data_IF_067938536912
#
_entry.id   IF_067938536912
#
_cell.length_a   1.000
_cell.length_b   1.000
_cell.length_c   1.000
_cell.angle_alpha   90.00
_cell.angle_beta   90.00
_cell.angle_gamma   90.00
#
_symmetry.space_group_name_H-M   'P 1'
#
loop_
_entity.id
_entity.type
_entity.pdbx_description
1 polymer ?
#
# COMPACT_ATOMS: atom_id res chain seq x y z
N UNK A 1 -48.64 -52.81 14.45
CA UNK A 1 -47.36 -53.36 14.68
C UNK A 1 -46.43 -52.79 14.02
N UNK A 2 -46.29 -51.71 13.56
CA UNK A 2 -44.86 -51.39 12.35
C UNK A 2 -43.56 -51.41 13.26
N UNK A 3 -42.60 -51.54 13.09
CA UNK A 3 -41.01 -51.40 13.29
C UNK A 3 -40.65 -50.06 12.85
N UNK A 4 -39.77 -49.85 13.95
CA UNK A 4 -39.09 -48.93 13.84
C UNK A 4 -37.72 -49.01 13.50
N UNK A 5 -37.19 -48.63 11.97
CA UNK A 5 -36.24 -48.61 11.07
C UNK A 5 -35.23 -47.75 12.10
N UNK A 6 -34.40 -48.30 12.32
CA UNK A 6 -32.85 -47.18 13.39
C UNK A 6 -32.09 -46.48 11.87
N UNK A 7 -32.27 -45.16 11.80
CA UNK A 7 -31.34 -44.50 10.89
C UNK A 7 -29.66 -44.45 11.84
N UNK A 8 -29.37 -45.40 11.17
CA UNK A 8 -28.05 -45.15 11.81
C UNK A 8 -26.70 -43.48 11.04
N UNK A 9 -27.16 -42.57 11.85
CA UNK A 9 -25.40 -41.41 11.14
C UNK A 9 -24.67 -41.91 11.17
N UNK A 10 -24.07 -41.89 9.87
CA UNK A 10 -22.75 -42.80 9.90
C UNK A 10 -21.80 -41.43 10.27
N UNK A 11 -20.68 -42.02 10.93
CA UNK A 11 -20.11 -40.61 11.43
C UNK A 11 -18.96 -40.57 10.18
N UNK A 12 -18.80 -39.20 10.10
CA UNK A 12 -17.82 -38.22 9.32
C UNK A 12 -16.63 -38.84 9.42
N UNK A 13 -16.14 -39.67 8.50
CA UNK A 13 -14.81 -40.25 9.01
C UNK A 13 -13.52 -39.01 9.27
N UNK A 14 -12.03 -39.52 9.95
CA UNK A 14 -11.56 -38.64 10.15
C UNK A 14 -10.44 -37.47 9.06
N UNK A 15 -10.96 -37.81 7.73
CA UNK A 15 -10.68 -36.47 7.20
C UNK A 15 -11.39 -35.48 6.86
N UNK A 16 -12.58 -35.88 6.99
CA UNK A 16 -13.75 -34.59 6.84
C UNK A 16 -13.64 -33.65 8.50
N UNK A 17 -13.27 -34.10 9.68
CA UNK A 17 -13.10 -33.84 10.32
C UNK A 17 -11.51 -32.74 10.54
N UNK A 18 -10.77 -33.49 9.71
CA UNK A 18 -9.10 -32.89 9.56
C UNK A 18 -9.52 -31.33 8.72
N UNK A 19 -10.13 -31.37 7.57
CA UNK A 19 -10.45 -30.69 6.44
C UNK A 19 -11.84 -29.36 7.52
N UNK A 20 -12.43 -29.60 8.56
CA UNK A 20 -12.71 -28.71 9.49
C UNK A 20 -12.22 -27.89 10.27
N UNK A 21 -11.06 -28.70 10.79
CA UNK A 21 -10.14 -28.00 11.74
C UNK A 21 -9.09 -26.81 11.10
N UNK A 22 -8.61 -27.36 9.94
CA UNK A 22 -7.79 -26.25 8.82
C UNK A 22 -9.08 -25.07 8.74
N UNK A 23 -10.06 -25.34 8.02
CA UNK A 23 -10.99 -24.32 8.25
C UNK A 23 -11.27 -23.53 8.80
N UNK A 24 -11.32 -23.83 10.07
CA UNK A 24 -11.75 -23.71 11.32
C UNK A 24 -10.33 -22.50 11.85
N UNK A 25 -9.24 -22.95 11.54
CA UNK A 25 -8.10 -22.40 12.36
C UNK A 25 -7.70 -21.17 11.13
N UNK A 26 -8.22 -21.32 10.07
CA UNK A 26 -7.93 -20.20 8.90
C UNK A 26 -9.44 -18.90 9.19
N UNK A 27 -10.09 -19.27 9.84
CA UNK A 27 -11.30 -18.07 9.93
C UNK A 27 -10.88 -17.67 11.37
N UNK A 28 -10.37 -18.37 12.54
CA UNK A 28 -10.04 -17.79 13.71
C UNK A 28 -8.16 -17.34 13.71
N UNK A 29 -7.66 -17.28 12.89
CA UNK A 29 -6.51 -17.06 13.36
C UNK A 29 -6.23 -16.10 12.54
N UNK A 30 -6.14 -14.46 13.26
CA UNK A 30 -6.69 -13.06 12.37
C UNK A 30 -5.64 -12.85 11.28
N UNK A 31 -5.65 -11.98 10.21
CA UNK A 31 -5.26 -11.74 9.23
C UNK A 31 -3.61 -10.96 9.67
N UNK A 32 -3.25 -11.15 10.76
CA UNK A 32 -1.60 -10.80 10.93
C UNK A 32 -0.46 -11.74 10.69
N UNK A 33 -1.64 -12.79 10.15
CA UNK A 33 -0.53 -13.96 10.03
C UNK A 33 0.50 -13.64 8.08
N UNK A 34 -0.49 -12.93 7.45
CA UNK A 34 0.01 -13.16 6.30
C UNK A 34 0.98 -11.68 5.94
N UNK A 35 0.75 -10.77 6.43
CA UNK A 35 1.46 -9.75 5.80
C UNK A 35 3.08 -9.90 6.47
N UNK A 36 4.01 -9.80 5.80
CA UNK A 36 5.70 -10.30 5.62
C UNK A 36 5.44 -8.81 6.68
N UNK A 37 5.76 -9.12 7.84
CA UNK A 37 5.99 -8.21 9.23
C UNK A 37 7.87 -7.91 9.20
N UNK A 38 8.37 -9.11 8.30
CA UNK A 38 9.80 -9.52 7.99
C UNK A 38 10.09 -8.33 6.82
N UNK A 39 10.24 -7.11 6.69
CA UNK A 39 11.12 -6.38 5.83
C UNK A 39 12.31 -7.32 5.41
N UNK A 40 12.20 -8.26 4.43
CA UNK A 40 13.76 -8.61 4.36
C UNK A 40 14.43 -7.28 4.60
N UNK A 41 16.19 -7.89 3.66
CA UNK A 41 17.15 -6.84 3.77
C UNK A 41 16.93 -5.53 3.28
N UNK A 42 15.96 -5.73 2.12
CA UNK A 42 15.99 -4.69 1.25
C UNK A 42 15.15 -3.77 1.96
N UNK A 43 14.25 -4.02 3.11
CA UNK A 43 13.81 -2.46 3.51
C UNK A 43 14.65 -2.31 4.87
N UNK A 44 15.21 -2.93 5.33
CA UNK A 44 16.85 -3.11 6.38
C UNK A 44 17.93 -1.29 5.81
N UNK A 45 17.18 -0.39 4.75
CA UNK A 45 18.08 0.41 5.02
C UNK A 45 16.76 1.35 4.71
N UNK A 46 15.34 1.27 4.70
CA UNK A 46 14.49 2.14 4.82
C UNK A 46 14.93 3.36 6.12
N UNK A 47 15.13 3.37 7.07
CA UNK A 47 15.58 4.05 7.78
C UNK A 47 16.58 4.91 7.58
N UNK A 48 17.41 4.52 6.83
CA UNK A 48 19.02 5.29 6.17
C UNK A 48 18.80 6.56 5.25
N UNK A 49 17.28 5.96 4.70
CA UNK A 49 17.17 6.85 3.05
C UNK A 49 15.73 7.60 3.46
N UNK A 50 14.94 7.38 4.28
CA UNK A 50 13.83 7.98 3.86
C UNK A 50 14.14 9.24 4.93
N UNK A 51 12.77 10.15 4.36
CA UNK A 51 13.32 11.45 5.58
C UNK A 51 12.72 11.30 6.77
N UNK A 52 13.11 11.46 8.06
CA UNK A 52 12.63 11.65 9.43
C UNK A 52 12.00 12.54 9.95
N UNK A 53 11.24 12.80 10.84
CA UNK A 53 10.58 13.39 11.63
C UNK A 53 10.67 14.50 12.00
N UNK A 54 10.65 15.73 11.50
CA UNK A 54 11.05 16.82 11.61
C UNK A 54 12.30 17.77 9.99
N UNK A 55 12.77 16.72 9.62
CA UNK A 55 13.28 16.74 7.85
C UNK A 55 11.88 17.58 7.05
N UNK A 56 12.91 18.43 6.07
CA UNK A 56 12.19 18.62 5.21
C UNK A 56 11.28 17.35 3.97
N UNK A 57 10.28 17.56 3.56
CA UNK A 57 9.96 16.25 2.68
C UNK A 57 10.81 16.77 1.28
N UNK A 58 11.67 15.51 0.64
CA UNK A 58 12.15 15.44 -0.36
C UNK A 58 11.36 16.12 -1.29
N UNK A 59 11.65 17.23 -1.88
CA UNK A 59 11.43 17.62 -3.31
C UNK A 59 11.83 16.32 -5.07
N UNK A 60 11.30 16.70 -5.79
CA UNK A 60 11.55 16.27 -7.37
C UNK A 60 10.09 16.47 -8.50
N UNK A 61 10.23 16.74 -9.39
CA UNK A 61 9.75 16.44 -11.00
C UNK A 61 8.67 15.23 -10.18
N UNK A 62 7.26 15.03 -10.73
CA UNK A 62 6.71 13.97 -11.08
C UNK A 62 5.89 13.84 -11.70
N UNK A 63 4.95 13.35 -12.59
CA UNK A 63 3.99 13.37 -13.54
C UNK A 63 2.28 13.33 -13.15
N UNK A 64 1.91 14.14 -13.48
CA UNK A 64 0.21 13.93 -13.03
C UNK A 64 -0.17 13.20 -13.97
N UNK A 65 -1.95 12.38 -13.88
CA UNK A 65 -2.33 11.63 -14.83
C UNK A 65 -2.50 12.09 -16.39
N UNK A 66 -2.48 13.31 -16.65
CA UNK A 66 -2.59 14.29 -17.72
C UNK A 66 -1.28 14.71 -18.48
N UNK A 67 -0.18 13.91 -17.65
CA UNK A 67 0.87 13.60 -18.79
C UNK A 67 1.85 14.89 -18.19
N UNK A 68 1.20 16.02 -17.55
CA UNK A 68 1.77 17.17 -17.23
C UNK A 68 2.59 17.23 -15.85
N UNK A 69 3.94 17.51 -16.13
CA UNK A 69 4.75 17.80 -14.52
C UNK A 69 4.63 18.91 -13.89
N UNK A 70 5.12 18.56 -12.44
CA UNK A 70 4.91 19.52 -10.98
C UNK A 70 5.68 19.34 -9.97
N UNK A 71 5.84 19.72 -9.54
CA UNK A 71 7.32 19.84 -8.18
C UNK A 71 6.15 19.05 -7.28
N UNK A 72 6.79 17.57 -6.54
CA UNK A 72 6.11 16.99 -5.63
C UNK A 72 5.54 17.93 -4.54
N UNK A 73 6.33 19.15 -3.56
CA UNK A 73 6.11 20.16 -2.91
C UNK A 73 5.06 20.87 -3.40
N UNK A 74 5.04 21.71 -4.40
CA UNK A 74 3.84 21.92 -4.57
C UNK A 74 2.06 21.19 -5.11
N UNK A 75 2.18 20.16 -4.65
CA UNK A 75 0.90 19.59 -4.09
C UNK A 75 0.78 19.77 -2.61
N UNK A 76 1.27 19.69 -1.83
CA UNK A 76 1.26 20.23 -0.44
C UNK A 76 0.97 21.39 -0.43
N UNK A 77 -0.55 21.76 -0.34
CA UNK A 77 -1.17 23.12 0.07
C UNK A 77 -0.58 23.79 1.16
N UNK A 78 -1.51 24.42 2.19
CA UNK A 78 -1.38 25.47 3.01
C UNK A 78 -2.10 23.66 4.31
N UNK A 79 -2.40 23.03 4.02
CA UNK A 79 -2.44 22.05 5.19
C UNK A 79 -1.80 20.87 5.19
N UNK A 80 -1.45 20.15 5.78
CA UNK A 80 -1.15 18.61 6.22
C UNK A 80 -1.39 17.66 4.91
N UNK A 81 0.04 17.03 4.76
CA UNK A 81 -0.54 15.93 3.11
C UNK A 81 -0.31 14.79 4.11
N UNK A 82 -1.14 13.92 3.63
CA UNK A 82 -0.67 12.55 3.94
C UNK A 82 -0.13 11.89 2.50
N UNK A 83 0.98 11.51 2.13
CA UNK A 83 1.85 10.56 1.08
C UNK A 83 2.49 9.61 1.17
N UNK A 84 1.52 9.05 0.00
CA UNK A 84 1.63 6.94 0.53
C UNK A 84 2.19 7.25 -1.26
N UNK A 85 3.52 5.98 -1.06
CA UNK A 85 4.17 5.93 -1.92
C UNK A 85 3.27 4.47 -2.52
N UNK A 86 3.40 3.78 -3.74
CA UNK A 86 2.84 2.34 -4.05
C UNK A 86 2.67 1.93 -5.38
N UNK A 87 2.62 0.86 -5.36
CA UNK A 87 2.46 0.11 -7.26
C UNK A 87 1.46 -0.77 -7.17
N UNK A 88 0.77 -1.06 -8.17
CA UNK A 88 -0.42 -2.04 -8.22
C UNK A 88 -0.23 -3.45 -7.93
N UNK A 89 1.18 -3.71 -8.40
CA UNK A 89 1.17 -5.17 -7.85
C UNK A 89 1.74 -5.65 -6.19
N UNK A 90 1.99 -4.12 -5.62
CA UNK A 90 1.93 -4.40 -4.18
C UNK A 90 0.78 -4.65 -3.39
N UNK A 91 0.65 -5.91 -2.61
CA UNK A 91 -0.42 -6.09 -1.81
C UNK A 91 -0.83 -5.79 -0.74
N UNK A 92 0.30 -4.85 0.01
CA UNK A 92 -0.11 -4.04 1.01
C UNK A 92 -1.17 -2.73 0.56
N UNK A 93 -0.15 -1.65 -0.66
CA UNK A 93 -1.05 -0.72 -1.48
C UNK A 93 -2.21 -1.26 -1.21
N UNK A 94 -2.57 -2.64 -2.12
CA UNK A 94 -3.97 -2.74 -2.41
C UNK A 94 -4.91 -2.88 -1.62
N UNK A 95 -4.54 -3.61 -0.10
CA UNK A 95 -5.11 -4.28 0.80
C UNK A 95 -5.52 -3.04 1.70
N UNK A 96 -4.72 -2.46 1.84
CA UNK A 96 -4.51 -1.08 2.85
C UNK A 96 -5.81 0.21 2.29
N UNK A 97 -6.10 0.10 1.14
CA UNK A 97 -6.72 1.12 0.07
C UNK A 97 -8.07 1.70 0.82
N UNK A 98 -8.90 0.53 1.95
CA UNK A 98 -10.01 0.60 2.05
C UNK A 98 -9.71 1.28 3.54
N UNK A 99 -8.93 1.09 4.04
CA UNK A 99 -8.54 2.06 5.38
C UNK A 99 -7.77 3.37 5.21
N UNK A 100 -6.96 3.33 4.34
CA UNK A 100 -6.83 4.70 3.86
C UNK A 100 -7.71 5.56 3.26
N UNK A 101 -8.84 5.31 2.45
CA UNK A 101 -10.27 5.61 2.14
C UNK A 101 -10.82 6.19 3.25
N UNK A 102 -11.36 5.34 4.27
CA UNK A 102 -11.99 6.10 5.65
C UNK A 102 -11.02 6.69 6.36
N UNK A 103 -9.58 7.06 6.17
CA UNK A 103 -8.77 8.12 7.23
C UNK A 103 -8.96 9.17 6.19
N UNK A 104 -9.19 9.45 4.70
CA UNK A 104 -9.13 10.56 3.81
C UNK A 104 -10.88 10.86 3.89
N UNK A 105 -11.66 10.31 4.52
CA UNK A 105 -12.92 10.34 4.35
C UNK A 105 -13.07 11.26 5.72
N UNK A 106 -12.36 10.65 6.62
CA UNK A 106 -12.02 11.27 8.23
C UNK A 106 -11.72 12.79 8.32
N UNK A 107 -10.57 13.18 7.07
CA UNK A 107 -10.26 14.16 7.26
C UNK A 107 -10.19 15.30 6.40
N UNK A 108 -11.17 15.07 5.34
CA UNK A 108 -10.95 15.37 3.82
C UNK A 108 -10.61 16.93 3.89
N UNK A 109 -11.37 17.47 4.84
CA UNK A 109 -11.59 19.09 4.94
C UNK A 109 -10.19 19.58 6.08
N UNK A 110 -9.32 19.31 6.03
CA UNK A 110 -8.45 19.08 6.73
C UNK A 110 -7.27 18.93 6.36
N UNK A 111 -6.99 17.62 5.46
CA UNK A 111 -5.31 17.15 5.33
C UNK A 111 -5.81 16.90 3.55
N UNK A 112 -4.69 17.07 2.93
CA UNK A 112 -4.61 16.45 1.71
C UNK A 112 -4.09 15.12 1.50
N UNK A 113 -4.43 14.17 0.38
CA UNK A 113 -3.99 12.65 0.41
C UNK A 113 -3.36 12.78 -0.87
N UNK A 114 -2.43 12.40 -1.00
CA UNK A 114 -1.26 12.38 -2.45
C UNK A 114 -0.74 11.20 -2.51
N UNK A 115 -0.94 10.22 -3.61
CA UNK A 115 -0.26 8.81 -4.09
C UNK A 115 0.67 9.33 -5.26
N UNK A 116 1.83 8.95 -4.69
CA UNK A 116 2.97 8.86 -5.58
C UNK A 116 3.06 7.24 -5.93
N UNK A 117 2.47 7.24 -7.77
CA UNK A 117 3.16 5.64 -8.30
C UNK A 117 4.15 5.44 -8.77
N UNK A 118 4.75 4.07 -7.96
CA UNK A 118 6.17 4.11 -8.41
C UNK A 118 6.29 3.14 -9.14
N UNK A 119 7.41 2.34 -9.66
CA UNK A 119 7.78 1.39 -9.97
C UNK A 119 7.74 0.14 -9.35
N UNK A 120 6.93 -0.81 -10.24
CA UNK A 120 6.14 -2.01 -9.58
C UNK A 120 7.04 -3.02 -8.61
N UNK A 121 6.04 -3.17 -7.45
CA UNK A 121 7.21 -4.09 -6.49
C UNK A 121 7.16 -5.88 -6.86
N UNK A 122 6.17 -5.88 -7.72
CA UNK A 122 6.11 -7.41 -8.35
C UNK A 122 5.60 -7.58 -9.72
N UNK A 123 6.62 -6.82 -10.34
CA UNK A 123 6.29 -7.10 -12.05
C UNK A 123 6.40 -8.39 -12.39
N UNK A 124 5.15 -8.70 -13.10
CA UNK A 124 5.10 -10.03 -13.96
C UNK A 124 6.48 -10.13 -15.31
N UNK A 125 6.70 -11.22 -15.27
CA UNK A 125 7.95 -11.19 -16.42
C UNK A 125 9.47 -10.43 -16.00
N UNK A 126 9.60 -9.89 -14.92
CA UNK A 126 10.81 -9.03 -14.84
C UNK A 126 11.11 -9.22 -13.31
N UNK A 127 12.76 -9.02 -13.29
CA UNK A 127 12.95 -8.67 -12.29
C UNK A 127 12.57 -7.41 -11.09
N UNK A 128 12.44 -7.83 -9.58
CA UNK A 128 11.80 -6.94 -8.66
C UNK A 128 12.69 -6.26 -8.27
N UNK A 129 12.42 -4.88 -8.17
CA UNK A 129 13.66 -4.04 -7.23
C UNK A 129 13.51 -4.03 -6.04
N UNK A 130 12.82 -5.04 -5.29
CA UNK A 130 13.64 -5.38 -4.34
C UNK A 130 14.38 -7.57 -4.33
N UNK A 131 14.37 -7.57 -5.40
CA UNK A 131 15.25 -8.75 -5.69
C UNK A 131 15.77 -8.88 -6.86
N UNK A 132 16.89 -10.01 -7.52
CA UNK A 132 17.32 -9.97 -8.70
C UNK A 132 16.86 -10.48 -9.91
N UNK A 133 14.94 -11.08 -9.33
CA UNK A 133 14.87 -11.99 -9.75
C UNK A 133 13.21 -11.94 -9.97
N UNK A 134 12.44 -12.43 -11.07
CA UNK A 134 10.97 -12.42 -10.47
C UNK A 134 10.42 -12.86 -8.99
N UNK A 135 9.28 -11.72 -8.75
CA UNK A 135 9.12 -11.75 -7.17
C UNK A 135 7.84 -11.86 -7.24
N UNK A 136 6.63 -12.93 -7.52
CA UNK A 136 5.54 -13.10 -7.55
C UNK A 136 4.92 -13.64 -6.13
N UNK A 137 4.20 -12.59 -5.25
CA UNK A 137 3.47 -13.07 -4.46
C UNK A 137 2.71 -13.95 -4.27
N UNK A 138 1.97 -14.68 -3.80
CA UNK A 138 0.95 -15.63 -3.89
C UNK A 138 -0.99 -14.74 -3.77
N UNK A 139 -0.54 -13.73 -3.48
CA UNK A 139 -1.88 -12.63 -3.38
C UNK A 139 -1.90 -12.25 -4.69
N UNK A 140 -0.86 -11.85 -5.57
CA UNK A 140 -0.53 -11.75 -6.92
C UNK A 140 -0.94 -12.58 -7.76
N UNK A 141 -0.92 -13.98 -7.37
CA UNK A 141 -1.43 -14.66 -8.51
C UNK A 141 -3.04 -15.49 -8.23
N UNK A 142 -3.37 -15.43 -6.19
CA UNK A 142 -4.27 -15.92 -6.26
C UNK A 142 -5.69 -14.67 -6.95
N UNK A 143 -4.97 -13.50 -6.63
CA UNK A 143 -6.22 -12.08 -7.14
C UNK A 143 -6.02 -11.67 -8.34
N UNK A 144 -5.09 -12.79 -9.28
CA UNK A 144 -4.88 -12.32 -10.77
C UNK A 144 -4.74 -10.70 -10.82
N UNK A 145 -3.53 -10.65 -9.88
CA UNK A 145 -2.75 -8.74 -10.30
C UNK A 145 -1.79 -9.12 -10.67
N UNK A 146 -1.46 -9.44 -11.71
CA UNK A 146 -0.11 -9.36 -12.77
C UNK A 146 -0.33 -8.64 -13.59
N UNK A 147 0.92 -8.04 -13.52
CA UNK A 147 1.01 -6.32 -14.27
C UNK A 147 2.63 -6.34 -14.67
N UNK A 148 2.75 -5.74 -15.92
CA UNK A 148 4.02 -5.90 -15.98
C UNK A 148 4.89 -4.39 -15.38
N UNK A 149 6.46 -4.88 -15.48
CA UNK A 149 7.05 -3.17 -15.10
C UNK A 149 6.94 -2.72 -16.47
N UNK A 150 6.82 -0.77 -16.28
CA UNK A 150 6.45 -0.31 -17.28
C UNK A 150 8.00 0.12 -18.15
N UNK A 151 7.86 0.34 -19.42
CA UNK A 151 9.28 0.51 -19.97
C UNK A 151 9.10 2.01 -20.07
N UNK A 152 8.18 2.57 -19.92
CA UNK A 152 8.43 4.58 -20.46
C UNK A 152 7.42 4.76 -19.16
N UNK A 153 7.42 6.36 -19.35
CA UNK A 153 6.77 7.24 -18.36
C UNK A 153 5.34 7.61 -18.78
N UNK A 154 4.91 7.02 -20.32
CA UNK A 154 3.55 7.13 -20.69
C UNK A 154 2.78 5.42 -20.47
N UNK A 155 3.64 4.68 -20.39
CA UNK A 155 2.75 3.15 -19.90
C UNK A 155 2.82 3.24 -18.50
N UNK A 156 3.63 3.62 -17.78
CA UNK A 156 3.59 4.11 -16.12
C UNK A 156 2.22 5.04 -15.74
N UNK A 157 2.46 5.83 -16.54
CA UNK A 157 0.55 6.67 -16.17
C UNK A 157 -0.11 6.82 -16.76
N UNK A 158 -0.01 5.27 -17.99
CA UNK A 158 -1.34 4.47 -18.30
C UNK A 158 -1.96 3.61 -17.30
N UNK A 159 -0.48 2.98 -16.43
CA UNK A 159 -1.52 1.80 -15.38
C UNK A 159 -1.22 2.51 -14.02
N UNK A 160 -1.16 3.46 -13.91
CA UNK A 160 -0.97 4.56 -12.42
C UNK A 160 -2.86 4.81 -12.77
N UNK A 161 -3.67 5.48 -14.08
CA UNK A 161 -4.12 5.34 -14.32
C UNK A 161 -5.34 4.45 -14.40
N UNK A 162 -4.92 3.14 -14.27
CA UNK A 162 -5.96 2.33 -14.63
C UNK A 162 -6.17 1.62 -13.39
N UNK A 163 -4.77 1.57 -12.65
CA UNK A 163 -4.69 1.48 -11.26
C UNK A 163 -5.77 2.13 -10.26
N UNK A 164 -5.93 3.08 -10.24
CA UNK A 164 -7.03 4.20 -9.52
C UNK A 164 -7.94 3.83 -9.92
N UNK A 165 -8.68 4.29 -11.14
CA UNK A 165 -10.14 3.07 -11.16
C UNK A 165 -10.33 1.71 -10.49
N UNK A 166 -9.59 0.92 -10.77
CA UNK A 166 -9.78 -0.54 -10.16
C UNK A 166 -9.69 -0.35 -9.12
N UNK A 167 -9.17 0.13 -7.94
CA UNK A 167 -8.70 0.20 -6.98
C UNK A 167 -10.07 1.45 -6.28
N UNK A 168 -10.48 1.87 -6.94
CA UNK A 168 -11.77 2.81 -6.99
C UNK A 168 -10.79 3.58 -6.03
N UNK A 169 -10.23 4.36 -6.14
CA UNK A 169 -8.95 5.85 -5.39
C UNK A 169 -9.86 6.93 -5.60
N UNK A 170 -9.97 7.50 -4.50
CA UNK A 170 -10.36 9.08 -4.48
C UNK A 170 -8.62 10.45 -4.12
N UNK A 171 -8.03 9.71 -3.90
CA UNK A 171 -6.55 10.55 -3.51
C UNK A 171 -6.14 10.97 -5.07
N UNK A 172 -5.43 12.21 -4.79
CA UNK A 172 -4.38 12.77 -5.91
C UNK A 172 -3.51 12.05 -6.63
N UNK A 173 -3.34 11.11 -7.42
CA UNK A 173 -2.52 10.25 -7.85
C UNK A 173 -1.65 10.77 -8.89
N UNK A 174 -0.21 11.08 -8.74
CA UNK A 174 0.81 11.37 -9.43
C UNK A 174 1.54 10.55 -9.59
N UNK A 175 2.87 9.90 -10.22
CA UNK A 175 3.52 8.97 -11.15
C UNK A 175 5.02 9.93 -10.94
N UNK A 176 6.01 8.94 -10.03
CA UNK A 176 7.65 8.83 -10.46
C UNK A 176 8.12 9.00 -11.55
N UNK A 177 8.92 9.56 -11.83
CA UNK A 177 9.48 9.41 -13.34
C UNK A 177 10.52 8.36 -13.34
N UNK A 178 11.15 7.88 -14.34
CA UNK A 178 11.94 6.23 -14.85
C UNK A 178 13.09 6.55 -14.20
N UNK A 179 13.36 7.15 -13.64
CA UNK A 179 14.46 7.21 -12.92
C UNK A 179 14.11 6.41 -11.77
N UNK A 180 12.96 6.72 -11.03
CA UNK A 180 12.35 6.35 -9.39
C UNK A 180 13.32 7.23 -8.52
N UNK A 181 13.10 8.88 -8.78
CA UNK A 181 13.62 9.19 -7.81
C UNK A 181 13.04 9.87 -6.86
N UNK A 182 11.54 9.58 -6.68
CA UNK A 182 10.69 9.83 -5.77
C UNK A 182 10.83 8.59 -4.95
N UNK A 183 10.40 7.66 -5.19
CA UNK A 183 10.57 6.26 -4.85
C UNK A 183 12.28 6.09 -4.25
N UNK A 184 12.97 6.30 -4.64
CA UNK A 184 14.52 6.46 -3.94
C UNK A 184 14.63 7.40 -2.40
N UNK A 185 14.25 8.97 -2.83
CA UNK A 185 14.48 9.95 -1.70
C UNK A 185 13.25 9.22 -0.48
N UNK A 186 12.27 8.49 -0.43
CA UNK A 186 11.66 8.13 0.05
C UNK A 186 11.49 6.79 0.83
N UNK A 187 12.93 5.88 0.69
CA UNK A 187 13.03 5.04 1.68
C UNK A 187 13.28 3.46 0.61
N UNK A 188 13.15 3.87 -0.66
CA UNK A 188 12.65 2.84 -1.37
C UNK A 188 11.92 1.63 -1.48
N UNK A 189 10.69 1.92 -0.31
CA UNK A 189 9.78 0.77 0.14
C UNK A 189 8.83 0.61 -0.66
N UNK A 190 7.91 -0.69 -0.79
CA UNK A 190 6.64 -0.83 -1.68
C UNK A 190 5.47 0.17 -1.53
N UNK A 191 5.03 0.20 -0.16
CA UNK A 191 3.95 0.93 0.00
C UNK A 191 4.30 1.65 1.38
N UNK A 192 5.17 2.67 1.40
CA UNK A 192 5.59 3.82 2.46
C UNK A 192 4.63 4.99 2.15
N UNK A 193 4.48 5.37 4.08
CA UNK A 193 3.92 6.57 3.50
C UNK A 193 4.30 7.29 4.74
N UNK A 194 3.92 8.82 4.81
CA UNK A 194 4.38 9.89 5.32
C UNK A 194 3.20 10.59 5.71
N UNK A 195 3.59 11.60 6.77
CA UNK A 195 2.89 12.74 7.32
C UNK A 195 3.72 13.88 6.91
N UNK A 196 3.06 14.73 6.47
CA UNK A 196 3.88 16.45 6.26
C UNK A 196 2.94 16.95 7.02
N UNK A 197 3.53 17.66 7.99
CA UNK A 197 3.37 19.24 7.87
C UNK A 197 2.88 20.54 6.86
N UNK A 198 2.15 21.48 7.34
CA UNK A 198 1.68 22.18 6.40
C UNK A 198 2.96 23.38 6.39
N UNK A 199 4.17 23.43 6.76
CA UNK A 199 5.21 23.71 6.61
C UNK A 199 6.25 23.13 5.49
N UNK A 200 5.93 21.85 5.31
CA UNK A 200 6.49 20.58 4.61
C UNK A 200 7.64 19.92 5.03
N UNK A 201 7.29 19.99 6.71
CA UNK A 201 8.28 18.86 7.20
C UNK A 201 8.04 17.52 7.50
N UNK A 202 8.68 16.82 7.29
CA UNK A 202 7.81 15.15 7.68
C UNK A 202 7.52 15.15 9.40
N UNK A 203 6.75 15.03 9.67
CA UNK A 203 5.67 14.17 11.28
C UNK A 203 6.40 12.71 10.98
N UNK A 204 5.70 11.77 10.32
CA UNK A 204 5.68 10.65 10.02
C UNK A 204 6.83 10.00 9.29
N UNK A 205 7.42 9.23 9.40
CA UNK A 205 7.83 8.08 8.52
C UNK A 205 7.92 6.50 8.56
N UNK A 206 6.76 6.12 7.37
CA UNK A 206 6.44 4.02 7.89
C UNK A 206 6.94 3.76 6.53
N UNK A 207 7.78 2.39 6.69
CA UNK A 207 8.51 1.59 5.38
C UNK A 207 7.14 0.79 4.91
N UNK A 208 5.72 0.57 5.70
CA UNK A 208 4.54 0.44 5.49
C UNK A 208 3.27 0.73 5.79
N UNK A 209 2.49 1.06 4.96
CA UNK A 209 1.22 2.16 5.55
C UNK A 209 0.99 1.62 6.41
N UNK A 210 0.46 2.33 7.65
CA UNK A 210 -0.08 2.06 8.82
C UNK A 210 -0.91 2.98 9.01
N UNK A 211 -2.73 2.95 8.62
CA UNK A 211 -3.23 3.87 8.60
C UNK A 211 -3.89 4.05 10.27
N UNK A 212 -3.56 3.21 11.40
CA UNK A 212 -3.87 4.06 12.82
C UNK A 212 -2.50 4.74 12.79
N UNK A 213 -1.19 4.54 12.96
CA UNK A 213 -0.54 4.97 13.26
C UNK A 213 -0.77 7.03 11.93
N UNK A 214 -0.69 6.77 11.14
CA UNK A 214 -1.23 8.20 10.52
C UNK A 214 -2.37 8.77 10.96
N UNK A 215 -2.76 8.40 11.79
CA UNK A 215 -4.11 8.64 12.14
C UNK A 215 -4.12 9.67 13.95
N UNK A 216 -3.17 8.36 14.20
CA UNK A 216 -2.63 9.45 15.88
C UNK A 216 -1.77 10.30 15.28
N UNK A 217 -0.53 10.26 14.23
CA UNK A 217 0.32 12.08 14.00
C UNK A 217 -0.47 12.72 13.24
N UNK A 218 -1.85 12.58 12.70
CA UNK A 218 -3.02 13.40 12.56
C UNK A 218 -3.40 14.05 13.53
N UNK A 219 -4.02 13.31 14.42
CA UNK A 219 -4.55 14.30 15.77
C UNK A 219 -4.01 14.71 16.44
N UNK A 220 -2.97 14.36 16.38
CA UNK A 220 -2.12 15.13 17.39
C UNK A 220 -1.22 16.38 16.61
N UNK A 221 -1.03 16.40 15.45
CA UNK A 221 -0.66 17.52 14.61
C UNK A 221 -1.89 18.59 14.49
N UNK A 222 -2.64 18.33 14.39
CA UNK A 222 -4.29 19.01 13.95
C UNK A 222 -4.64 19.98 15.38
N UNK A 223 -4.45 18.89 16.50
CA UNK A 223 -4.07 19.66 18.32
C UNK A 223 -3.78 20.27 18.43
N UNK A 224 -2.43 20.42 17.57
CA UNK A 224 -1.48 21.80 17.88
C UNK A 224 -1.41 23.44 16.88
N UNK A 225 -2.50 22.79 15.97
CA UNK A 225 -2.76 23.74 15.23
C UNK A 225 -3.98 24.80 15.42
N UNK A 226 -4.98 24.21 16.16
CA UNK A 226 -5.73 24.50 16.62
C UNK A 226 -5.65 25.65 17.95
#
# INVERSE_FOLDING_TARGET
MMDRTDIRLGGAGPFVRLVMCVAVVVLHGGCALWFPTEAGDDLAHFEDRAPHPGQPAPNMTVRKLDGSEVDLVELFGNRPVVLQLGSHSCPVYRYRRFDMAKLQDAYRDRVDFVVVYTTEAHPDGAPSPYRDEEWLTFFNWITNTRVPQTGNIDERIDQAAWSTRELERSDLVVVDEMDDLAWRAYGAAPSAAFVVDSQGNVVLSQPWVEPDGIREALDELLLQAD
#
